data_IF_621860512586
#
_entry.id   IF_621860512586
#
_cell.length_a   1.000
_cell.length_b   1.000
_cell.length_c   1.000
_cell.angle_alpha   90.00
_cell.angle_beta   90.00
_cell.angle_gamma   90.00
#
_symmetry.space_group_name_H-M   'P 1'
#
loop_
_entity.id
_entity.type
_entity.pdbx_description
1 polymer ?
#
# COMPACT_ATOMS: atom_id res chain seq x y z
N UNK A 1 1.51 -22.28 16.90
CA UNK A 1 0.24 -22.36 17.52
C UNK A 1 -0.30 -23.39 18.65
N UNK A 2 -0.34 -22.36 19.88
CA UNK A 2 -0.55 -22.95 20.82
C UNK A 2 -1.89 -23.54 20.96
N UNK A 3 -1.83 -24.40 21.69
CA UNK A 3 -2.86 -25.75 21.96
C UNK A 3 -3.52 -25.57 23.57
N UNK A 4 -3.07 -24.95 24.23
CA UNK A 4 -3.58 -24.98 25.75
C UNK A 4 -4.64 -23.91 25.79
N UNK A 5 -5.53 -24.73 27.26
CA UNK A 5 -7.27 -23.62 27.34
C UNK A 5 -6.63 -22.41 28.21
N UNK A 6 -5.54 -22.24 28.35
CA UNK A 6 -5.46 -20.81 28.78
C UNK A 6 -3.89 -19.79 27.63
N UNK A 7 -4.12 -20.00 27.00
CA UNK A 7 -2.92 -20.13 25.11
C UNK A 7 -3.67 -18.60 24.79
N UNK A 8 -5.03 -17.80 25.06
CA UNK A 8 -5.18 -16.94 24.24
C UNK A 8 -4.51 -15.68 24.26
N UNK A 9 -3.54 -15.19 24.99
CA UNK A 9 -3.03 -14.03 25.03
C UNK A 9 -1.60 -14.08 24.00
N UNK A 10 -1.20 -15.23 24.10
CA UNK A 10 -0.04 -15.68 22.65
C UNK A 10 -0.74 -16.06 21.63
N UNK A 11 -2.08 -16.65 21.41
CA UNK A 11 -2.25 -16.60 19.94
C UNK A 11 -2.33 -15.23 18.97
N UNK A 12 -3.04 -14.18 20.34
CA UNK A 12 -3.30 -13.08 20.22
C UNK A 12 -2.41 -12.13 19.64
N UNK A 13 -1.35 -12.14 20.53
CA UNK A 13 0.17 -12.20 19.58
C UNK A 13 0.71 -12.34 18.81
N UNK A 14 0.94 -13.78 18.65
CA UNK A 14 1.09 -14.70 17.27
C UNK A 14 0.27 -13.72 16.06
N UNK A 15 -0.77 -13.69 16.20
CA UNK A 15 -2.09 -13.19 14.97
C UNK A 15 -1.41 -11.99 15.04
N UNK A 16 -1.06 -10.66 15.66
CA UNK A 16 -0.49 -9.39 15.32
C UNK A 16 0.56 -9.33 14.83
N UNK A 17 1.67 -9.89 15.10
CA UNK A 17 2.93 -10.09 14.11
C UNK A 17 2.81 -10.89 13.28
N UNK A 18 1.94 -11.66 12.70
CA UNK A 18 1.65 -11.99 11.60
C UNK A 18 0.77 -11.48 10.56
N UNK A 19 -0.12 -10.75 11.03
CA UNK A 19 -0.75 -9.48 10.50
C UNK A 19 0.12 -8.40 9.65
N UNK A 20 1.71 -8.01 10.18
CA UNK A 20 2.40 -6.83 9.60
C UNK A 20 2.67 -7.61 8.31
N UNK A 21 2.70 -8.74 8.32
CA UNK A 21 3.40 -9.50 6.76
C UNK A 21 2.49 -8.94 6.00
N UNK A 22 1.61 -8.52 6.24
CA UNK A 22 0.21 -8.41 4.94
C UNK A 22 0.56 -7.26 4.70
N UNK A 23 1.06 -6.69 3.06
CA UNK A 23 1.00 -5.57 2.51
C UNK A 23 -0.03 -4.69 2.68
N UNK A 24 -1.44 -4.97 2.58
CA UNK A 24 -2.33 -3.89 2.67
C UNK A 24 -2.19 -3.47 4.01
N UNK A 25 -2.30 -4.46 5.56
CA UNK A 25 -2.18 -4.17 6.59
C UNK A 25 -1.14 -3.33 6.71
N UNK A 26 0.04 -3.76 6.20
CA UNK A 26 1.24 -2.47 6.54
C UNK A 26 0.86 -1.50 6.00
N UNK A 27 0.61 -0.82 4.91
CA UNK A 27 0.29 0.19 3.90
C UNK A 27 -1.01 1.06 5.03
N UNK A 28 -1.88 0.47 5.30
CA UNK A 28 -2.90 0.95 6.26
C UNK A 28 -2.58 1.62 7.70
N UNK A 29 -1.80 0.84 8.33
CA UNK A 29 -1.93 1.26 9.82
C UNK A 29 -0.32 2.20 9.66
N UNK A 30 0.13 2.03 8.45
CA UNK A 30 1.39 3.49 8.70
C UNK A 30 1.35 4.42 8.19
N UNK A 31 -0.03 4.86 7.36
CA UNK A 31 -0.26 5.75 6.95
C UNK A 31 0.54 5.65 5.24
N UNK A 32 0.98 5.08 4.45
CA UNK A 32 1.75 5.18 3.68
C UNK A 32 1.30 5.92 2.32
N UNK A 33 0.07 5.82 2.08
CA UNK A 33 -0.23 6.70 0.75
C UNK A 33 -0.76 7.44 0.99
N UNK A 34 -1.23 8.13 2.22
CA UNK A 34 -1.53 9.63 2.92
C UNK A 34 -0.56 10.32 2.44
N UNK A 35 0.92 9.74 3.00
CA UNK A 35 2.16 9.96 3.30
C UNK A 35 2.74 10.55 1.55
N UNK A 36 2.68 9.46 0.83
CA UNK A 36 3.39 9.59 -0.70
C UNK A 36 2.65 9.33 -1.61
N UNK A 37 1.16 10.10 -1.80
CA UNK A 37 -0.04 10.70 -2.22
C UNK A 37 0.19 11.78 -2.73
N UNK A 38 0.27 12.13 -4.27
CA UNK A 38 0.62 13.50 -4.76
C UNK A 38 -0.83 14.26 -4.82
N UNK A 39 -1.89 13.39 -4.19
CA UNK A 39 -3.11 13.89 -3.85
C UNK A 39 -4.02 14.12 -3.00
N UNK A 40 -2.98 13.75 -1.93
CA UNK A 40 -3.35 13.27 -0.22
C UNK A 40 -4.82 13.12 -0.12
N UNK A 41 -4.77 12.05 -0.77
CA UNK A 41 -6.07 11.23 -0.68
C UNK A 41 -7.22 11.79 -1.05
N UNK A 42 -7.24 12.71 -1.90
CA UNK A 42 -8.67 13.73 -2.60
C UNK A 42 -8.76 12.43 -3.99
N UNK A 43 -10.01 12.69 -4.76
CA UNK A 43 -10.65 11.54 -5.46
C UNK A 43 -9.86 12.47 -6.99
N UNK A 44 -9.60 13.85 -7.06
CA UNK A 44 -9.10 15.00 -8.21
C UNK A 44 -8.62 15.42 -7.52
N UNK A 45 -7.39 16.13 -8.41
CA UNK A 45 -6.61 17.48 -8.48
C UNK A 45 -6.69 18.79 -9.13
N UNK A 46 -6.48 19.63 -9.27
CA UNK A 46 -5.89 20.31 -10.44
C UNK A 46 -4.71 21.03 -10.85
N UNK A 47 -3.99 21.02 -11.90
CA UNK A 47 -2.61 20.98 -12.06
C UNK A 47 -2.40 22.53 -13.47
N UNK A 48 -1.00 22.64 -13.71
CA UNK A 48 -0.80 23.40 -15.12
C UNK A 48 -0.08 22.32 -15.42
N UNK A 49 0.23 22.66 -16.64
CA UNK A 49 0.94 22.11 -17.98
C UNK A 49 2.21 22.91 -17.82
N UNK A 50 3.15 21.83 -17.27
CA UNK A 50 4.49 22.38 -17.90
C UNK A 50 5.16 21.90 -19.26
N UNK A 51 4.68 20.80 -19.68
CA UNK A 51 5.35 20.52 -20.91
C UNK A 51 4.87 19.20 -21.54
N UNK A 52 5.05 18.88 -23.06
CA UNK A 52 4.31 18.05 -23.34
C UNK A 52 5.50 16.84 -23.58
N UNK A 53 5.22 15.62 -23.22
CA UNK A 53 6.20 14.46 -23.38
C UNK A 53 5.68 13.37 -24.23
N UNK A 54 6.74 13.08 -24.88
CA UNK A 54 6.02 11.76 -25.32
C UNK A 54 6.33 10.34 -24.57
N UNK A 55 5.84 9.32 -24.83
CA UNK A 55 6.42 8.46 -23.28
C UNK A 55 6.20 7.03 -24.11
N UNK A 56 7.30 6.55 -24.38
CA UNK A 56 7.07 5.31 -25.15
C UNK A 56 6.05 4.07 -24.60
N UNK A 57 5.42 3.16 -25.64
CA UNK A 57 4.95 1.76 -24.95
C UNK A 57 5.75 0.92 -24.22
N UNK A 58 5.28 0.18 -23.65
CA UNK A 58 5.68 -1.21 -22.85
C UNK A 58 6.12 -1.93 -23.86
N UNK A 59 7.02 -2.57 -23.96
CA UNK A 59 6.79 -3.79 -24.11
C UNK A 59 6.03 -5.23 -24.26
N UNK A 60 6.02 -5.95 -25.44
CA UNK A 60 6.38 -5.45 -26.64
C UNK A 60 5.63 -4.85 -27.51
N UNK A 61 5.32 -4.06 -27.32
CA UNK A 61 4.32 -2.74 -28.26
C UNK A 61 5.24 -2.19 -28.71
N UNK A 62 5.39 -0.81 -29.96
CA UNK A 62 6.02 -0.24 -30.54
C UNK A 62 4.87 0.91 -31.23
N UNK A 63 4.97 2.02 -29.66
CA UNK A 63 4.69 3.59 -30.08
C UNK A 63 4.55 4.56 -29.38
N UNK A 64 4.89 5.36 -29.68
CA UNK A 64 5.26 6.66 -28.85
C UNK A 64 4.05 7.48 -28.49
#
# INVERSE_FOLDING_TARGET
MARGLFAARKLKGERQTRRWSDRYYKRRMLHLKEKSDPLEGSPQAKGIVLEKVAIEAKQPNSAL
#
